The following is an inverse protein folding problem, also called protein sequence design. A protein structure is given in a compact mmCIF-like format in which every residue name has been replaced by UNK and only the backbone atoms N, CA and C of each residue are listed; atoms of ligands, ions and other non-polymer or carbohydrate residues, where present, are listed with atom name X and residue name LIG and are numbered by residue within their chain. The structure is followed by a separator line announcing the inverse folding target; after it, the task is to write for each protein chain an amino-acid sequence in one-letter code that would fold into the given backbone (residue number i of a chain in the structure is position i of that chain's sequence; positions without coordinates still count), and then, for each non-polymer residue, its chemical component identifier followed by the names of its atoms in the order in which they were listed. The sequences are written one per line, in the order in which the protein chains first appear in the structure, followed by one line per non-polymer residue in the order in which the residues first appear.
data_IF_403755982328
#
_entry.id   IF_403755982328
#
_cell.length_a   1.000
_cell.length_b   1.000
_cell.length_c   1.000
_cell.angle_alpha   90.00
_cell.angle_beta   90.00
_cell.angle_gamma   90.00
#
_symmetry.space_group_name_H-M   'P 1'
#
loop_
_entity.id
_entity.type
_entity.pdbx_description
1 polymer ?
#
# COMPACT_ATOMS: atom_id res chain seq x y z
N UNK A 1 -7.78 61.05 13.91
CA UNK A 1 -7.94 60.05 13.44
C UNK A 1 -6.60 59.27 12.58
N UNK A 2 -5.76 58.68 13.11
CA UNK A 2 -4.46 58.16 12.87
C UNK A 2 -4.14 56.99 12.47
N UNK A 3 -4.55 55.92 11.44
CA UNK A 3 -4.27 55.18 11.31
C UNK A 3 -3.12 54.03 11.57
N UNK A 4 -3.41 53.30 12.31
CA UNK A 4 -1.73 52.98 12.50
C UNK A 4 -1.28 52.10 11.63
N UNK A 5 -0.17 52.12 10.80
CA UNK A 5 0.56 51.68 9.69
C UNK A 5 1.07 50.48 10.56
N UNK A 6 0.70 49.33 10.29
CA UNK A 6 0.90 48.09 10.58
C UNK A 6 2.00 47.72 9.75
N UNK A 7 3.32 47.66 10.32
CA UNK A 7 5.05 47.84 9.68
C UNK A 7 5.11 46.63 8.63
N UNK A 8 5.58 46.49 8.00
CA UNK A 8 6.03 45.85 6.70
C UNK A 8 6.79 45.04 6.90
N UNK A 9 7.85 45.64 8.30
CA UNK A 9 9.12 45.05 8.87
C UNK A 9 8.75 43.67 10.19
N UNK A 10 7.56 44.18 10.25
CA UNK A 10 6.36 43.26 11.17
C UNK A 10 5.76 42.02 10.97
N UNK A 11 5.15 41.59 9.26
CA UNK A 11 5.15 41.05 8.93
C UNK A 11 6.11 40.20 7.83
N UNK A 12 7.37 40.83 7.64
CA UNK A 12 8.71 40.03 7.12
C UNK A 12 9.61 39.40 8.46
N UNK A 13 9.48 39.65 9.35
CA UNK A 13 9.59 39.21 10.85
C UNK A 13 9.09 37.79 11.44
N UNK A 14 7.76 37.88 11.09
CA UNK A 14 6.99 36.99 11.28
C UNK A 14 6.78 35.86 10.64
N UNK A 15 6.55 36.54 9.44
CA UNK A 15 6.80 35.41 8.23
C UNK A 15 8.12 34.64 8.09
N UNK A 16 9.45 35.04 8.27
CA UNK A 16 10.77 34.84 8.64
C UNK A 16 10.68 34.01 10.16
N UNK A 17 9.86 33.67 10.67
CA UNK A 17 10.16 32.83 12.05
C UNK A 17 8.97 31.85 11.77
N UNK A 18 7.66 31.99 11.19
CA UNK A 18 7.47 30.74 10.35
C UNK A 18 7.99 29.96 9.52
N UNK A 19 8.96 30.96 8.57
CA UNK A 19 9.78 30.53 7.67
C UNK A 19 11.24 29.56 8.24
N UNK A 20 11.55 29.89 9.40
CA UNK A 20 13.00 28.97 10.14
C UNK A 20 11.74 27.96 11.02
N UNK A 21 10.61 28.05 10.99
CA UNK A 21 9.81 26.63 11.97
C UNK A 21 9.70 26.12 10.97
N UNK A 22 9.50 26.22 9.41
CA UNK A 22 8.88 25.23 8.40
C UNK A 22 10.46 24.48 8.13
N UNK A 23 11.49 25.30 7.95
CA UNK A 23 12.95 24.54 7.18
C UNK A 23 13.46 24.02 8.01
N UNK A 24 13.47 24.41 9.64
CA UNK A 24 13.66 23.62 10.56
C UNK A 24 12.90 21.75 10.81
N UNK A 25 12.42 22.01 10.58
CA UNK A 25 10.85 20.76 10.37
C UNK A 25 11.03 20.14 9.08
N UNK A 26 11.62 20.61 7.81
CA UNK A 26 11.58 20.12 6.44
C UNK A 26 11.99 19.07 6.44
N UNK A 27 13.70 18.57 6.88
CA UNK A 27 14.26 17.57 6.55
C UNK A 27 13.50 16.24 7.62
N UNK A 28 13.32 17.08 8.95
CA UNK A 28 12.52 15.52 9.36
C UNK A 28 11.12 14.84 9.55
N UNK A 29 10.29 16.22 8.74
CA UNK A 29 9.04 15.83 7.98
C UNK A 29 9.11 15.04 6.77
N UNK A 30 10.41 15.27 6.11
CA UNK A 30 10.77 14.74 5.38
C UNK A 30 10.98 12.81 5.35
N UNK A 31 11.85 12.90 6.52
CA UNK A 31 12.28 11.79 6.97
C UNK A 31 11.01 10.93 7.58
N UNK A 32 9.97 11.58 8.28
CA UNK A 32 8.80 11.00 8.94
C UNK A 32 8.05 10.49 8.31
N UNK A 33 7.38 11.58 7.14
CA UNK A 33 6.75 10.90 5.81
C UNK A 33 6.99 9.73 5.00
N UNK A 34 8.11 9.26 4.88
CA UNK A 34 8.78 7.86 4.80
C UNK A 34 8.64 7.26 5.59
N UNK A 35 9.25 7.19 6.56
CA UNK A 35 8.93 6.52 8.28
C UNK A 35 7.50 5.76 8.06
N UNK A 36 6.70 6.51 8.28
CA UNK A 36 5.43 6.55 8.67
C UNK A 36 4.63 5.42 7.35
N UNK A 37 5.40 5.52 5.75
CA UNK A 37 4.43 4.58 5.22
C UNK A 37 5.35 2.81 5.43
N UNK A 38 6.69 3.22 5.66
CA UNK A 38 7.70 1.82 6.17
C UNK A 38 7.25 1.21 7.13
N UNK A 39 6.95 2.10 8.24
CA UNK A 39 5.99 1.78 9.45
C UNK A 39 5.28 0.51 9.60
N UNK A 40 3.96 1.22 8.67
CA UNK A 40 2.78 0.44 8.69
C UNK A 40 2.95 -0.64 7.57
N UNK A 41 4.11 -0.66 6.53
CA UNK A 41 3.80 -1.96 5.85
C UNK A 41 4.89 -3.09 6.61
N UNK A 42 5.96 -2.67 7.58
CA UNK A 42 6.76 -3.69 8.30
C UNK A 42 5.65 -4.04 9.68
N UNK A 43 4.92 -3.64 9.96
CA UNK A 43 3.91 -4.02 10.92
C UNK A 43 2.94 -5.04 10.73
N UNK A 44 2.23 -4.91 9.08
CA UNK A 44 1.40 -6.11 8.88
C UNK A 44 1.37 -6.86 8.31
N UNK A 45 3.24 -6.52 7.48
CA UNK A 45 3.75 -7.70 6.86
C UNK A 45 4.15 -9.29 7.63
N UNK A 46 4.65 -9.50 9.20
CA UNK A 46 4.79 -10.22 10.04
C UNK A 46 3.53 -11.37 9.68
N UNK A 47 2.12 -10.69 10.11
CA UNK A 47 0.99 -10.87 10.31
C UNK A 47 0.47 -12.04 9.09
N UNK A 48 0.72 -11.29 7.70
CA UNK A 48 0.82 -11.37 6.54
C UNK A 48 0.96 -12.68 6.35
N UNK A 49 2.75 -12.58 6.20
CA UNK A 49 3.42 -13.90 6.31
C UNK A 49 2.78 -15.11 6.82
N UNK A 50 2.99 -14.63 7.98
CA UNK A 50 2.34 -15.70 9.55
C UNK A 50 0.95 -16.54 8.94
N UNK A 51 0.50 -16.01 8.30
CA UNK A 51 -1.28 -16.24 7.38
C UNK A 51 -0.82 -17.52 6.36
N UNK A 52 -0.37 -16.56 5.82
CA UNK A 52 0.66 -17.33 4.33
C UNK A 52 0.96 -18.41 4.49
N UNK A 53 2.23 -18.51 5.59
CA UNK A 53 2.78 -19.67 5.85
C UNK A 53 1.84 -20.96 6.56
N UNK A 54 1.13 -20.82 7.01
CA UNK A 54 0.52 -21.77 7.86
C UNK A 54 -0.99 -22.30 6.92
N UNK A 55 -1.44 -21.33 5.79
CA UNK A 55 -2.27 -21.84 4.87
C UNK A 55 -1.48 -23.21 4.21
N UNK A 56 -2.46 -23.90 3.73
CA UNK A 56 -2.03 -25.09 2.93
C UNK A 56 -1.84 -24.64 1.96
N UNK A 57 -0.57 -24.97 0.91
CA UNK A 57 -0.23 -24.75 -0.29
C UNK A 57 -1.70 -24.82 -1.34
N UNK A 58 -1.99 -24.21 -2.06
CA UNK A 58 -2.76 -24.54 -2.44
C UNK A 58 -2.75 -23.73 -4.22
N UNK A 59 -2.55 -25.21 -5.53
CA UNK A 59 -2.37 -25.36 -6.59
C UNK A 59 -3.99 -25.01 -7.35
N UNK A 60 -3.35 -23.57 -7.66
CA UNK A 60 -4.13 -23.35 -8.42
C UNK A 60 -3.95 -23.55 -10.10
N UNK A 61 -5.18 -23.95 -10.84
CA UNK A 61 -5.03 -24.34 -12.40
C UNK A 61 -5.20 -23.65 -13.35
N UNK A 62 -3.78 -23.30 -13.90
CA UNK A 62 -4.21 -22.13 -14.69
C UNK A 62 -3.76 -21.03 -15.07
N UNK A 63 -3.35 -20.25 -16.12
CA UNK A 63 -2.55 -19.25 -16.67
C UNK A 63 -4.22 -18.32 -17.05
N UNK A 64 -4.55 -17.29 -16.29
CA UNK A 64 -5.56 -16.57 -16.74
C UNK A 64 -5.68 -15.36 -15.86
N UNK A 65 -5.40 -13.97 -16.33
CA UNK A 65 -5.29 -12.68 -16.07
C UNK A 65 -4.25 -11.65 -15.32
N UNK A 66 -3.07 -12.18 -15.43
CA UNK A 66 -2.25 -12.16 -14.35
C UNK A 66 -1.04 -10.26 -15.04
N UNK A 67 -1.70 -9.79 -15.99
CA UNK A 67 -1.43 -8.31 -16.98
C UNK A 67 -0.97 -7.62 -15.52
N UNK A 68 -1.61 -7.27 -14.73
CA UNK A 68 -2.45 -5.98 -13.96
C UNK A 68 -0.84 -6.39 -12.89
N UNK A 69 -0.90 -7.44 -12.15
CA UNK A 69 0.19 -7.61 -11.47
C UNK A 69 1.10 -7.71 -11.24
N UNK A 70 1.76 -7.85 -13.08
CA UNK A 70 2.67 -8.02 -13.53
C UNK A 70 3.39 -6.22 -13.61
N UNK A 71 2.24 -6.10 -14.68
CA UNK A 71 2.35 -4.59 -14.27
C UNK A 71 2.78 -3.81 -13.49
N UNK A 72 2.09 -4.04 -12.26
CA UNK A 72 2.33 -3.52 -10.84
C UNK A 72 3.75 -3.61 -10.20
N UNK A 73 4.16 -5.11 -10.57
CA UNK A 73 5.84 -5.37 -10.11
C UNK A 73 6.38 -4.84 -11.30
N UNK A 74 6.44 -4.24 -11.94
CA UNK A 74 7.08 -3.64 -13.03
C UNK A 74 7.20 -2.11 -12.96
N UNK A 75 6.07 -1.32 -12.42
CA UNK A 75 6.49 -0.12 -11.63
C UNK A 75 6.69 -0.26 -10.40
N UNK A 76 6.40 -1.42 -9.78
CA UNK A 76 7.44 -0.75 -8.78
C UNK A 76 8.87 -1.39 -8.75
N UNK A 77 9.52 -1.38 -9.39
CA UNK A 77 10.74 -2.18 -9.78
C UNK A 77 10.91 -1.20 -10.40
N UNK A 78 10.88 -0.18 -11.38
CA UNK A 78 10.83 1.33 -11.93
C UNK A 78 11.23 1.77 -11.02
N UNK A 79 10.02 1.92 -10.10
CA UNK A 79 10.14 3.16 -8.84
C UNK A 79 12.05 2.90 -7.90
N UNK A 80 11.97 1.81 -7.40
CA UNK A 80 13.09 1.07 -7.43
C UNK A 80 14.53 1.74 -7.70
N UNK A 81 14.67 1.56 -9.19
CA UNK A 81 15.30 1.99 -9.81
C UNK A 81 15.46 3.93 -9.87
N UNK A 82 14.44 4.50 -10.38
CA UNK A 82 14.20 5.80 -9.76
C UNK A 82 14.73 6.18 -8.91
N UNK A 83 14.88 5.74 -7.44
CA UNK A 83 14.77 5.73 -6.12
C UNK A 83 16.71 5.90 -5.71
N UNK A 84 16.65 4.98 -6.42
CA UNK A 84 18.63 4.36 -6.86
C UNK A 84 19.10 5.83 -7.87
N UNK A 85 19.01 6.08 -8.46
CA UNK A 85 19.12 7.26 -9.70
C UNK A 85 18.97 8.43 -8.83
N UNK A 86 18.12 8.80 -8.39
CA UNK A 86 18.04 9.98 -7.39
C UNK A 86 19.06 9.87 -6.31
N UNK A 87 19.77 8.88 -5.72
CA UNK A 87 19.84 9.14 -4.56
C UNK A 87 21.54 9.25 -4.90
N UNK A 88 21.66 8.65 -6.11
CA UNK A 88 23.33 8.86 -6.80
C UNK A 88 23.71 10.18 -7.14
N UNK A 89 22.63 10.25 -7.85
CA UNK A 89 22.58 12.07 -8.30
C UNK A 89 22.80 12.76 -7.40
N UNK A 90 22.11 12.80 -5.82
CA UNK A 90 22.33 13.55 -4.95
C UNK A 90 23.59 13.75 -4.56
N UNK A 91 24.52 12.25 -4.49
CA UNK A 91 25.43 11.90 -3.29
C UNK A 91 26.61 12.70 -4.42
N UNK A 92 26.38 12.17 -5.59
CA UNK A 92 27.90 12.67 -6.84
C UNK A 92 27.37 14.28 -6.74
N UNK A 93 26.52 14.95 -6.27
CA UNK A 93 26.52 16.26 -6.65
C UNK A 93 27.15 17.29 -5.50
N UNK A 94 26.84 16.35 -4.21
CA UNK A 94 26.95 16.48 -2.49
C UNK A 94 28.68 16.79 -2.72
N UNK A 95 29.29 15.69 -3.50
CA UNK A 95 30.54 15.17 -3.21
C UNK A 95 31.22 16.37 -3.99
N UNK A 96 30.34 17.24 -4.95
CA UNK A 96 31.27 17.89 -6.02
C UNK A 96 31.27 19.58 -5.27
N UNK A 97 29.73 19.79 -4.63
CA UNK A 97 29.54 21.14 -4.29
C UNK A 97 29.85 21.74 -3.16
N UNK A 98 30.05 20.93 -1.57
CA UNK A 98 30.79 20.82 -0.88
C UNK A 98 30.23 20.36 0.65
N UNK A 99 30.77 19.92 1.46
CA UNK A 99 31.22 18.98 2.49
C UNK A 99 30.19 19.19 3.57
N UNK A 100 28.44 18.58 3.19
CA UNK A 100 27.73 18.45 4.47
C UNK A 100 27.80 18.51 5.74
N UNK A 101 27.48 18.47 6.77
CA UNK A 101 27.56 18.20 7.63
C UNK A 101 27.15 16.38 8.24
N UNK A 102 27.95 15.58 8.90
CA UNK A 102 28.07 14.07 9.03
C UNK A 102 27.05 13.50 9.54
N UNK A 103 26.22 14.10 10.13
CA UNK A 103 25.17 13.87 10.99
C UNK A 103 23.25 13.90 9.99
N UNK A 104 23.49 14.85 8.86
CA UNK A 104 22.69 15.13 8.07
C UNK A 104 22.48 14.10 6.95
N UNK A 105 23.71 13.93 6.55
CA UNK A 105 23.83 12.41 5.45
C UNK A 105 23.43 11.37 6.23
N UNK A 106 23.33 11.52 7.45
CA UNK A 106 23.36 9.73 8.28
C UNK A 106 21.76 9.44 7.88
N UNK A 107 21.43 10.56 8.12
CA UNK A 107 19.91 10.22 8.56
C UNK A 107 18.89 10.30 7.28
N UNK A 108 19.68 10.96 5.86
CA UNK A 108 18.74 11.07 4.98
C UNK A 108 19.43 9.63 3.77
N UNK A 109 20.73 8.84 4.27
CA UNK A 109 20.95 7.73 3.79
C UNK A 109 20.02 6.66 4.70
N UNK A 110 19.95 6.35 5.39
CA UNK A 110 19.19 5.63 6.82
C UNK A 110 17.63 6.06 6.69
N UNK A 111 16.97 6.94 5.98
CA UNK A 111 15.89 7.00 5.50
C UNK A 111 15.88 6.63 3.89
N UNK A 112 16.89 6.64 2.93
CA UNK A 112 16.95 6.03 1.56
C UNK A 112 16.41 4.57 1.21
N UNK A 113 17.60 4.20 2.47
CA UNK A 113 18.15 2.96 2.83
C UNK A 113 16.54 1.87 3.20
N UNK A 114 16.30 2.56 4.04
CA UNK A 114 14.58 2.14 4.69
C UNK A 114 13.59 2.17 3.66
N UNK A 115 13.44 2.97 2.56
CA UNK A 115 12.90 3.45 1.32
C UNK A 115 13.21 1.69 0.48
N UNK A 116 14.10 1.76 -0.02
CA UNK A 116 14.76 0.55 -0.76
C UNK A 116 14.59 -0.36 -0.43
N UNK A 117 14.88 -0.99 1.63
CA UNK A 117 14.08 -2.22 1.93
C UNK A 117 13.25 -2.43 1.44
N UNK A 118 12.14 -1.57 1.96
CA UNK A 118 10.40 -1.83 1.73
C UNK A 118 9.65 -2.10 0.22
N UNK A 119 10.67 -1.07 -0.58
CA UNK A 119 9.69 -1.18 -1.92
C UNK A 119 10.99 -2.79 -2.50
N UNK A 120 11.78 -3.29 -2.71
CA UNK A 120 12.64 -4.54 -2.23
C UNK A 120 11.46 -5.10 -1.96
N UNK A 121 11.10 -5.43 -0.61
CA UNK A 121 10.27 -6.14 -0.07
C UNK A 121 9.15 -6.27 -0.57
N UNK A 122 7.97 -5.58 -1.01
CA UNK A 122 7.06 -5.25 -1.70
C UNK A 122 7.33 -5.80 -3.15
N UNK A 123 8.23 -5.88 -3.85
CA UNK A 123 8.44 -6.88 -4.59
C UNK A 123 8.58 -8.33 -4.68
N UNK A 124 9.31 -8.36 -3.19
CA UNK A 124 9.23 -9.93 -2.78
C UNK A 124 8.32 -10.59 -2.39
N UNK A 125 7.47 -9.73 -1.75
CA UNK A 125 5.75 -10.22 -1.11
C UNK A 125 5.36 -10.26 -2.69
N UNK A 126 5.30 -9.52 -3.34
CA UNK A 126 4.36 -9.94 -4.80
C UNK A 126 4.52 -11.27 -5.69
N UNK A 127 5.87 -11.39 -5.46
CA UNK A 127 6.50 -12.87 -5.74
C UNK A 127 5.64 -13.73 -4.84
N UNK A 128 5.90 -14.07 -3.84
CA UNK A 128 5.92 -15.07 -3.26
C UNK A 128 4.21 -15.36 -2.96
N UNK A 129 3.44 -14.16 -2.87
CA UNK A 129 1.54 -14.56 -2.53
C UNK A 129 1.58 -15.34 -4.20
N UNK A 130 2.08 -14.74 -5.02
CA UNK A 130 1.94 -15.70 -6.79
C UNK A 130 2.55 -17.15 -6.56
N UNK A 131 3.31 -17.00 -6.10
CA UNK A 131 3.99 -18.59 -5.58
C UNK A 131 3.43 -19.67 -4.66
N UNK A 132 2.18 -18.90 -4.45
CA UNK A 132 0.86 -19.58 -3.47
C UNK A 132 -0.32 -19.17 -3.93
N UNK A 133 -0.55 -18.66 -5.34
CA UNK A 133 -1.83 -17.99 -6.19
C UNK A 133 -2.81 -17.33 -5.37
N UNK A 134 -2.24 -16.56 -4.32
CA UNK A 134 -2.44 -15.20 -3.76
C UNK A 134 -2.57 -14.26 -4.90
N UNK A 135 -3.65 -13.19 -5.33
CA UNK A 135 -3.51 -12.26 -5.96
C UNK A 135 -3.65 -10.59 -5.20
N UNK A 136 -4.14 -10.82 -4.24
CA UNK A 136 -4.20 -9.28 -3.47
C UNK A 136 -3.73 -9.66 -2.31
N UNK A 137 -2.54 -8.39 -1.08
CA UNK A 137 -2.21 -8.24 0.25
C UNK A 137 -2.49 -7.31 0.53
N UNK A 138 -3.49 -6.95 1.88
CA UNK A 138 -3.43 -6.44 2.78
C UNK A 138 -1.96 -5.55 2.89
N UNK A 139 -1.16 -6.21 3.14
CA UNK A 139 0.68 -5.10 4.09
C UNK A 139 0.70 -4.30 2.36
N UNK A 140 0.39 -4.80 1.13
CA UNK A 140 0.64 -4.27 0.12
C UNK A 140 -0.06 -2.89 -0.19
N UNK A 141 -1.09 -3.63 0.11
CA UNK A 141 -2.57 -2.24 -0.22
C UNK A 141 -2.41 -1.11 0.95
N UNK A 142 -1.89 -1.40 1.79
CA UNK A 142 -1.71 -0.67 3.18
C UNK A 142 -0.47 0.13 2.80
N UNK A 143 0.97 -0.40 2.54
CA UNK A 143 1.79 0.44 2.28
C UNK A 143 1.75 1.23 1.13
N UNK A 144 1.09 0.77 -0.02
CA UNK A 144 1.21 1.59 -0.87
C UNK A 144 -0.17 2.63 -0.72
N UNK A 145 -0.81 2.69 -0.35
CA UNK A 145 -1.95 3.52 0.29
C UNK A 145 -1.05 4.96 1.04
N UNK A 146 -0.40 4.63 2.24
CA UNK A 146 0.01 5.05 2.82
C UNK A 146 1.39 5.93 2.57
N UNK A 147 2.08 5.34 1.17
CA UNK A 147 2.88 5.97 0.50
C UNK A 147 2.16 7.29 -0.92
N UNK A 148 0.97 6.54 -0.89
CA UNK A 148 0.40 7.75 -1.94
C UNK A 148 0.11 9.21 -1.00
N UNK A 149 -0.53 8.62 0.32
CA UNK A 149 -1.29 9.85 1.66
C UNK A 149 0.08 10.62 1.78
N UNK A 150 1.52 10.40 2.25
CA UNK A 150 2.36 10.59 2.57
C UNK A 150 3.26 11.86 1.12
N UNK A 151 3.19 10.57 0.05
CA UNK A 151 3.78 11.61 -1.42
C UNK A 151 2.86 12.63 -1.30
N UNK A 152 1.62 12.79 -0.96
CA UNK A 152 0.62 14.02 -1.55
C UNK A 152 0.95 15.37 -1.20
N UNK A 153 1.22 15.06 0.22
CA UNK A 153 1.66 16.19 1.04
C UNK A 153 2.84 16.76 0.53
N UNK A 154 4.07 16.32 0.42
CA UNK A 154 5.17 16.07 -0.52
C UNK A 154 5.05 16.79 -2.31
N UNK A 155 4.32 16.26 -2.50
CA UNK A 155 3.56 16.86 -4.08
C UNK A 155 3.42 18.15 -3.92
N UNK A 156 2.12 18.72 -3.03
CA UNK A 156 1.43 19.91 -2.47
C UNK A 156 2.81 20.87 -2.27
N UNK A 157 3.97 20.26 -1.26
CA UNK A 157 4.54 21.24 -1.09
C UNK A 157 5.93 21.83 -2.18
N UNK A 158 6.42 20.57 -3.13
CA UNK A 158 6.83 20.83 -3.47
C UNK A 158 6.21 22.17 -5.24
N UNK A 159 5.54 21.78 -5.56
CA UNK A 159 4.05 22.57 -6.26
C UNK A 159 4.37 24.40 -5.32
N UNK A 160 4.36 23.94 -4.54
CA UNK A 160 4.29 25.52 -3.82
C UNK A 160 5.15 26.53 -3.71
N UNK A 161 5.93 25.93 -3.94
CA UNK A 161 7.72 26.28 -4.28
C UNK A 161 7.60 26.60 -5.77
N UNK A 162 7.15 26.26 -6.58
CA UNK A 162 7.67 26.14 -8.21
C UNK A 162 6.10 27.84 -8.49
N UNK A 163 5.33 28.42 -7.66
CA UNK A 163 4.80 29.08 -7.99
C UNK A 163 5.58 30.51 -8.24
N UNK A 164 5.43 31.53 -9.00
CA UNK A 164 6.35 31.96 -9.59
C UNK A 164 5.95 33.24 -8.63
N UNK A 165 5.67 33.72 -7.53
CA UNK A 165 5.07 34.44 -7.01
C UNK A 165 6.69 34.39 -5.64
N UNK A 166 7.14 33.00 -4.97
CA UNK A 166 7.85 32.70 -4.20
C UNK A 166 9.29 33.14 -4.64
N UNK A 167 9.73 34.34 -3.42
CA UNK A 167 11.19 34.89 -3.84
C UNK A 167 12.34 34.12 -3.43
N UNK A 168 12.38 32.92 -4.03
CA UNK A 168 13.47 32.00 -3.95
C UNK A 168 13.62 31.51 -5.27
N UNK A 169 14.88 32.34 -5.72
CA UNK A 169 16.01 31.76 -6.63
C UNK A 169 16.18 29.84 -6.62
N UNK A 170 15.47 28.97 -6.91
CA UNK A 170 16.12 27.70 -6.99
C UNK A 170 16.64 27.54 -8.15
N UNK A 171 18.04 26.54 -7.77
CA UNK A 171 18.94 26.66 -8.34
C UNK A 171 18.65 25.17 -9.30
N UNK A 172 19.06 25.11 -10.52
CA UNK A 172 18.62 24.46 -11.40
C UNK A 172 18.90 22.64 -11.07
N UNK A 173 19.62 22.23 -10.24
CA UNK A 173 20.04 21.10 -9.94
C UNK A 173 18.60 20.19 -9.39
N UNK A 174 17.90 21.26 -8.20
CA UNK A 174 16.78 20.93 -7.32
C UNK A 174 15.61 20.77 -8.18
N UNK A 175 15.54 21.40 -9.54
CA UNK A 175 14.48 21.30 -10.66
C UNK A 175 14.35 20.01 -10.73
N UNK A 176 15.51 19.23 -11.38
CA UNK A 176 15.78 17.96 -11.39
C UNK A 176 15.50 17.04 -10.54
N UNK A 177 15.82 17.32 -9.29
CA UNK A 177 15.48 16.01 -8.01
C UNK A 177 14.10 15.98 -8.22
N UNK A 178 13.27 17.60 -7.50
CA UNK A 178 11.84 17.49 -7.99
C UNK A 178 11.20 17.16 -9.10
N UNK A 179 11.50 17.36 -10.34
CA UNK A 179 11.13 16.25 -11.40
C UNK A 179 10.88 15.05 -11.23
N UNK A 180 12.24 14.20 -10.69
CA UNK A 180 12.46 12.73 -10.57
C UNK A 180 10.80 12.57 -9.64
N UNK A 181 10.82 13.33 -8.48
CA UNK A 181 9.95 13.04 -7.48
C UNK A 181 8.38 12.76 -8.09
N UNK A 182 8.01 13.92 -8.41
CA UNK A 182 7.02 13.92 -9.50
C UNK A 182 6.73 12.47 -10.20
N UNK A 183 7.78 11.97 -11.12
CA UNK A 183 7.84 10.75 -12.16
C UNK A 183 7.33 9.85 -10.57
N UNK A 184 8.18 9.61 -9.91
CA UNK A 184 7.92 8.67 -8.35
C UNK A 184 6.77 8.38 -7.93
N UNK A 185 6.35 9.71 -7.81
CA UNK A 185 5.31 9.63 -7.25
C UNK A 185 3.60 9.36 -7.38
N UNK A 186 3.86 9.62 -9.43
CA UNK A 186 2.75 9.18 -10.26
C UNK A 186 2.60 7.70 -10.41
N UNK A 187 4.24 7.32 -10.78
CA UNK A 187 4.15 5.51 -10.58
C UNK A 187 3.84 4.72 -9.25
N UNK A 188 3.98 5.43 -8.21
CA UNK A 188 3.19 5.20 -7.13
C UNK A 188 1.75 5.36 -6.73
N UNK A 189 1.03 6.10 -7.28
CA UNK A 189 -0.47 6.32 -7.36
C UNK A 189 -0.54 5.36 -8.66
N UNK A 190 -0.20 5.22 -9.59
CA UNK A 190 -0.77 4.07 -10.65
C UNK A 190 -0.25 2.44 -10.46
N UNK A 191 0.29 2.54 -9.13
CA UNK A 191 0.68 1.02 -8.63
C UNK A 191 -0.27 0.61 -7.64
N UNK A 192 -0.93 1.70 -6.79
CA UNK A 192 -1.41 1.64 -6.29
C UNK A 192 -3.15 1.51 -6.88
N UNK A 193 -3.32 2.43 -7.50
CA UNK A 193 -4.36 1.68 -8.68
C UNK A 193 -4.93 0.67 -9.17
N UNK A 194 -3.61 0.19 -9.63
CA UNK A 194 -3.56 -1.31 -10.69
C UNK A 194 -3.80 -2.07 -9.29
N UNK A 195 -3.21 -2.12 -8.14
CA UNK A 195 -3.20 -3.07 -6.63
C UNK A 195 -4.95 -2.82 -6.43
N UNK A 196 -5.77 -1.83 -6.11
CA UNK A 196 -6.26 -1.44 -5.44
C UNK A 196 -7.78 -2.21 -6.86
N UNK A 197 -7.73 -2.30 -8.03
CA UNK A 197 -8.27 -2.94 -9.04
C UNK A 197 -7.97 -4.26 -9.21
N UNK A 198 -7.22 -5.05 -8.58
CA UNK A 198 -7.03 -6.08 -8.54
C UNK A 198 -7.60 -7.31 -7.75
N UNK A 199 -8.20 -7.95 -8.44
CA UNK A 199 -9.60 -9.05 -8.00
C UNK A 199 -8.49 -9.61 -6.88
N UNK A 200 -9.52 -10.22 -5.22
CA UNK A 200 -8.58 -10.53 -4.39
C UNK A 200 -8.52 -12.35 -4.61
N UNK A 201 -9.19 -13.07 -4.63
CA UNK A 201 -8.92 -13.97 -5.42
C UNK A 201 -9.92 -14.93 -6.14
N UNK A 202 -9.29 -15.76 -7.11
CA UNK A 202 -9.99 -16.29 -8.09
C UNK A 202 -9.91 -17.92 -7.67
N UNK A 203 -10.46 -18.14 -6.74
CA UNK A 203 -10.77 -19.51 -5.62
C UNK A 203 -11.82 -20.91 -6.37
N UNK A 204 -12.54 -20.11 -7.24
CA UNK A 204 -13.15 -21.22 -8.08
C UNK A 204 -13.80 -20.54 -9.29
N UNK A 205 -13.50 -19.79 -9.70
CA UNK A 205 -14.22 -19.21 -11.03
C UNK A 205 -14.13 -20.02 -12.41
N UNK A 206 -13.13 -21.43 -12.16
CA UNK A 206 -13.51 -22.35 -13.53
C UNK A 206 -14.37 -23.38 -12.81
N UNK A 207 -15.49 -23.15 -12.31
CA UNK A 207 -16.82 -23.99 -11.87
C UNK A 207 -18.11 -23.50 -11.84
N UNK A 208 -18.07 -22.47 -12.88
CA UNK A 208 -19.49 -22.21 -13.23
C UNK A 208 -20.09 -23.05 -14.17
N UNK A 209 -20.06 -24.10 -13.62
CA UNK A 209 -21.17 -24.78 -14.58
C UNK A 209 -22.54 -24.34 -14.91
N UNK A 210 -22.78 -24.20 -15.86
CA UNK A 210 -24.37 -23.63 -16.58
C UNK A 210 -25.15 -23.84 -15.75
N UNK A 211 -26.05 -22.74 -15.26
CA UNK A 211 -27.26 -22.88 -14.23
C UNK A 211 -26.77 -22.92 -12.62
N UNK A 212 -25.91 -22.81 -12.22
CA UNK A 212 -25.43 -22.92 -11.11
C UNK A 212 -25.66 -21.55 -10.25
N UNK A 213 -25.63 -21.18 -9.42
CA UNK A 213 -26.20 -19.81 -8.49
C UNK A 213 -24.55 -19.46 -8.29
N UNK A 214 -24.34 -18.04 -8.53
CA UNK A 214 -23.72 -17.40 -8.20
C UNK A 214 -22.63 -16.63 -7.04
N UNK A 215 -21.03 -17.49 -7.11
CA UNK A 215 -20.01 -17.46 -6.04
C UNK A 215 -20.13 -16.63 -5.07
N UNK A 216 -20.07 -16.56 -4.17
CA UNK A 216 -19.79 -15.91 -2.88
C UNK A 216 -19.14 -14.35 -3.72
N UNK A 217 -19.42 -13.04 -3.40
CA UNK A 217 -18.88 -12.55 -4.45
C UNK A 217 -17.72 -11.51 -3.57
N UNK A 218 -17.31 -12.10 -2.62
CA UNK A 218 -16.59 -11.46 -1.65
C UNK A 218 -14.97 -11.70 -1.88
N UNK A 219 -14.97 -13.05 -2.40
CA UNK A 219 -13.84 -13.47 -2.82
C UNK A 219 -12.82 -13.27 -4.46
N UNK A 220 -14.29 -12.73 -5.31
CA UNK A 220 -13.54 -12.30 -6.53
C UNK A 220 -13.85 -10.76 -6.73
N UNK A 221 -14.22 -9.93 -5.33
CA UNK A 221 -14.40 -8.69 -5.29
C UNK A 221 -12.70 -8.03 -5.59
N UNK A 222 -12.61 -6.70 -5.54
CA UNK A 222 -10.89 -6.27 -5.33
C UNK A 222 -10.87 -6.19 -3.53
N UNK A 223 -9.29 -6.00 -3.10
CA UNK A 223 -9.10 -5.60 -1.94
C UNK A 223 -10.20 -4.40 -1.23
N UNK A 224 -10.99 -2.96 -1.93
CA UNK A 224 -11.32 -1.95 -0.84
C UNK A 224 -12.60 -2.59 -1.09
N UNK A 225 -13.20 -3.19 -2.15
CA UNK A 225 -14.95 -3.62 -1.78
C UNK A 225 -14.99 -4.48 -0.98
N UNK A 226 -13.64 -5.59 -0.49
CA UNK A 226 -13.70 -6.52 0.74
C UNK A 226 -13.71 -5.74 2.05
N UNK A 227 -12.56 -5.09 2.06
CA UNK A 227 -12.31 -4.24 3.06
C UNK A 227 -13.74 -3.10 3.50
N UNK A 228 -14.64 -2.34 2.67
CA UNK A 228 -15.86 -1.61 2.70
C UNK A 228 -17.09 -1.98 2.81
N UNK A 229 -16.83 -4.07 2.34
CA UNK A 229 -17.81 -4.54 2.32
C UNK A 229 -19.00 -3.85 0.80
N UNK A 230 -18.08 -2.99 0.23
CA UNK A 230 -19.15 -2.64 -1.31
C UNK A 230 -19.51 -3.40 -1.82
N UNK A 231 -19.01 -4.81 -1.85
CA UNK A 231 -19.71 -5.96 -2.91
C UNK A 231 -21.23 -6.12 -2.32
N UNK A 232 -21.46 -6.22 -1.12
CA UNK A 232 -22.73 -6.16 -0.38
C UNK A 232 -24.09 -4.86 -1.05
N UNK A 233 -23.42 -4.25 -1.38
CA UNK A 233 -24.45 -3.27 -1.47
C UNK A 233 -25.93 -3.07 -2.65
N UNK A 234 -25.26 -4.37 -3.57
CA UNK A 234 -25.84 -4.65 -5.06
C UNK A 234 -27.40 -5.44 -4.72
N UNK A 235 -26.78 -6.28 -2.99
CA UNK A 235 -28.17 -7.46 -2.77
C UNK A 235 -28.97 -6.18 -1.90
N UNK A 236 -28.18 -5.35 -0.96
CA UNK A 236 -29.09 -4.43 -0.14
C UNK A 236 -29.94 -3.35 -1.29
N UNK A 237 -29.79 -3.07 -2.11
CA UNK A 237 -30.40 -2.31 -3.28
C UNK A 237 -31.47 -2.48 -3.59
N UNK A 238 -31.22 -4.42 -4.01
CA UNK A 238 -31.73 -5.19 -4.18
C UNK A 238 -32.98 -5.67 -3.29
N UNK A 239 -32.70 -5.90 -2.02
CA UNK A 239 -33.60 -6.17 -1.01
C UNK A 239 -34.27 -4.88 -0.67
N UNK A 240 -34.22 -3.92 -1.17
CA UNK A 240 -35.16 -2.22 -1.21
C UNK A 240 -36.21 -2.19 -2.34
N UNK A 241 -36.04 -3.00 -3.16
CA UNK A 241 -36.65 -3.21 -4.40
C UNK A 241 -37.45 -3.93 -4.13
N UNK A 242 -36.94 -5.22 -3.58
CA UNK A 242 -38.26 -6.23 -3.54
C UNK A 242 -37.09 -7.09 -2.93
N UNK A 243 -38.53 -8.28 -2.22
CA UNK A 243 -37.94 -9.11 -1.11
C UNK A 243 -36.72 -10.04 -1.71
N UNK A 244 -36.10 -10.54 -1.16
CA UNK A 244 -35.18 -11.11 -1.18
C UNK A 244 -35.35 -13.06 -1.66
N UNK A 245 -35.09 -13.64 -2.80
CA UNK A 245 -35.57 -15.00 -2.77
C UNK A 245 -34.47 -15.70 -2.64
N UNK A 246 -34.35 -17.39 -2.59
CA UNK A 246 -33.55 -17.87 -2.18
C UNK A 246 -32.49 -17.79 -3.50
N UNK A 247 -33.28 -17.75 -4.73
CA UNK A 247 -32.71 -17.69 -6.06
C UNK A 247 -31.30 -16.42 -6.26
N UNK A 248 -31.79 -15.13 -5.65
CA UNK A 248 -30.88 -14.34 -5.39
C UNK A 248 -29.75 -14.20 -4.48
N UNK A 249 -29.94 -15.63 -3.82
CA UNK A 249 -28.42 -15.54 -2.96
C UNK A 249 -27.49 -16.56 -3.40
N UNK A 250 -26.19 -15.97 -2.96
CA UNK A 250 -24.89 -16.31 -3.27
C UNK A 250 -24.55 -18.10 -2.56
N UNK A 251 -23.67 -18.65 -3.59
CA UNK A 251 -23.45 -19.80 -3.11
C UNK A 251 -22.04 -19.85 -1.87
N UNK A 252 -22.31 -20.84 -1.01
CA UNK A 252 -21.65 -20.90 0.05
C UNK A 252 -20.12 -21.41 -0.62
N UNK A 253 -18.95 -20.83 0.30
CA UNK A 253 -17.54 -21.48 -0.42
C UNK A 253 -17.86 -22.83 0.41
N UNK A 254 -17.34 -24.02 -0.49
CA UNK A 254 -16.92 -25.40 0.18
C UNK A 254 -16.35 -25.26 1.52
N UNK A 255 -15.12 -24.46 1.31
CA UNK A 255 -14.78 -24.45 3.23
C UNK A 255 -16.05 -24.17 4.09
N UNK A 256 -16.87 -23.22 3.76
CA UNK A 256 -18.00 -22.99 4.71
C UNK A 256 -19.06 -23.65 4.82
N UNK A 257 -18.69 -24.44 3.90
CA UNK A 257 -20.09 -25.66 3.77
C UNK A 257 -20.32 -26.48 5.59
N UNK A 258 -21.79 -26.94 5.73
CA UNK A 258 -21.77 -27.37 7.14
C UNK A 258 -21.20 -28.64 6.99
N UNK A 259 -21.20 -29.21 6.13
CA UNK A 259 -20.33 -30.84 5.79
C UNK A 259 -18.81 -30.46 6.11
N UNK A 260 -18.53 -29.45 5.31
CA UNK A 260 -16.70 -29.47 5.83
C UNK A 260 -16.54 -29.35 6.99
N UNK A 261 -17.52 -28.27 7.40
CA UNK A 261 -17.35 -27.36 9.40
C UNK A 261 -17.52 -28.76 9.86
N UNK A 262 -18.55 -29.69 9.85
CA UNK A 262 -18.81 -30.79 10.87
C UNK A 262 -17.82 -31.99 10.90
N UNK A 263 -17.36 -32.17 9.55
CA UNK A 263 -16.17 -33.52 8.99
C UNK A 263 -15.04 -32.55 9.60
N UNK A 264 -14.82 -31.49 9.73
CA UNK A 264 -13.22 -30.88 10.72
C UNK A 264 -13.65 -30.97 12.35
N UNK A 265 -14.93 -30.69 13.05
CA UNK A 265 -15.42 -30.90 14.18
C UNK A 265 -15.27 -32.21 14.49
N UNK A 266 -15.92 -33.37 14.23
CA UNK A 266 -15.96 -34.35 14.16
C UNK A 266 -14.65 -35.08 14.39
N UNK A 267 -13.60 -34.55 13.18
CA UNK A 267 -12.08 -35.00 13.55
C UNK A 267 -11.75 -34.92 14.63
N UNK A 268 -11.48 -33.59 15.10
CA UNK A 268 -11.56 -32.81 16.48
C UNK A 268 -11.47 -33.51 17.46
N UNK A 269 -12.72 -34.03 17.95
CA UNK A 269 -13.68 -34.82 18.51
C UNK A 269 -13.07 -35.97 18.98
N UNK A 270 -13.09 -36.82 17.76
CA UNK A 270 -12.39 -38.47 17.89
C UNK A 270 -10.89 -37.99 18.30
N UNK A 271 -10.36 -37.00 17.89
CA UNK A 271 -8.62 -37.11 18.22
C UNK A 271 -8.75 -37.05 19.88
N UNK A 272 -9.16 -35.49 20.38
CA UNK A 272 -9.45 -35.53 21.76
C UNK A 272 -9.65 -36.89 22.37
N UNK A 273 -11.26 -37.34 22.26
CA UNK A 273 -11.59 -38.50 22.99
C UNK A 273 -10.44 -39.31 22.85
N UNK A 274 -9.94 -39.74 21.83
CA UNK A 274 -8.47 -41.18 21.56
C UNK A 274 -7.55 -40.64 22.88
N UNK A 275 -7.07 -39.19 22.73
CA UNK A 275 -6.02 -38.64 23.96
C UNK A 275 -6.69 -39.11 25.38
N UNK A 276 -7.70 -38.77 25.64
CA UNK A 276 -8.55 -39.02 27.10
C UNK A 276 -8.44 -40.31 27.23
N UNK A 277 -9.10 -41.10 26.52
CA UNK A 277 -9.01 -42.98 26.78
C UNK A 277 -7.40 -43.38 26.86
N UNK A 278 -6.58 -42.61 26.60
CA UNK A 278 -5.14 -43.24 26.59
C UNK A 278 -4.57 -42.85 28.09
N UNK A 279 -5.00 -41.22 28.49
CA UNK A 279 -4.26 -40.96 29.55
C UNK A 279 -5.00 -41.46 30.61
N UNK A 280 -6.00 -42.20 30.86
CA UNK A 280 -7.07 -42.95 31.60
C UNK A 280 -6.78 -44.52 31.95
N UNK A 281 -5.67 -45.11 31.04
CA UNK A 281 -5.03 -46.28 30.85
C UNK A 281 -3.81 -46.41 31.48
#
# INVERSE_FOLDING_TARGET
MGIPTFGYKDLNQSANALLNYYLFNDCAQRSVLLWIPCAIYWFCLPWELWRLLNQKRRDVPGPCKYRKIFQQRIIILICVILSICCYLGLDLSNNLIQQAPISWTFMSSFSFIALLVTLCSMVYVNVFLRRRAHCTSISLWLGLLALVACGFIECVRSIAVLIPNSSFDVPKMEIGERSLFFIYYVLIFVAFLVHSSSPGTMKDSAQNEDGEQPMWPEYMCSLPSRLYFTWFNGLMWQGFKRPIELNDMFRVSNDERAETINDYFAKCVEAEYSQRVKENK
#
